data_IF_887269061093
#
_entry.id   IF_887269061093
#
_cell.length_a   1.000
_cell.length_b   1.000
_cell.length_c   1.000
_cell.angle_alpha   90.00
_cell.angle_beta   90.00
_cell.angle_gamma   90.00
#
_symmetry.space_group_name_H-M   'P 1'
#
loop_
_entity.id
_entity.type
_entity.pdbx_description
1 polymer ?
#
# COMPACT_ATOMS: atom_id res chain seq x y z
N UNK A 1 -8.50 1.24 22.15
CA UNK A 1 -8.49 1.53 21.61
C UNK A 1 -8.72 1.06 19.96
N UNK A 2 -9.51 0.89 19.22
CA UNK A 2 -9.74 0.12 18.38
C UNK A 2 -9.15 0.96 17.41
N UNK A 3 -7.95 -0.40 16.70
CA UNK A 3 -6.87 0.57 15.40
C UNK A 3 -7.59 -0.80 14.37
N UNK A 4 -6.99 -0.47 13.03
CA UNK A 4 -7.16 -1.32 12.56
C UNK A 4 -6.18 -2.52 12.89
N UNK A 5 -6.63 -3.69 11.66
CA UNK A 5 -5.61 -4.82 12.38
C UNK A 5 -4.55 -4.61 11.34
N UNK A 6 -3.16 -5.42 11.48
CA UNK A 6 -2.33 -5.20 10.50
C UNK A 6 -2.02 -6.59 10.15
N UNK A 7 -1.24 -6.55 8.89
CA UNK A 7 -1.14 -8.11 9.04
C UNK A 7 -0.06 -8.26 7.98
N UNK A 8 1.09 -9.40 7.96
CA UNK A 8 2.02 -9.21 7.13
C UNK A 8 2.29 -9.43 5.50
N UNK A 9 2.98 -8.97 5.54
CA UNK A 9 2.79 -9.03 3.98
C UNK A 9 2.40 -10.11 3.50
N UNK A 10 2.72 -11.33 4.03
CA UNK A 10 2.65 -12.33 3.06
C UNK A 10 1.16 -13.02 3.41
N UNK A 11 0.26 -12.34 4.15
CA UNK A 11 -1.18 -12.54 4.36
C UNK A 11 -2.09 -11.84 3.48
N UNK A 12 -1.39 -10.76 3.69
CA UNK A 12 -2.47 -9.32 2.87
C UNK A 12 -1.91 -10.13 1.16
N UNK A 13 -1.16 -9.97 0.50
CA UNK A 13 -0.99 -10.62 -0.91
C UNK A 13 -1.67 -11.98 -0.91
N UNK A 14 -2.09 -12.82 0.22
CA UNK A 14 -2.87 -13.52 -0.09
C UNK A 14 -4.01 -13.60 -0.43
N UNK A 15 -4.42 -12.56 0.71
CA UNK A 15 -5.92 -12.53 0.68
C UNK A 15 -6.78 -11.62 -1.03
N UNK A 16 -5.18 -10.69 -1.22
CA UNK A 16 -5.40 -10.28 -2.34
C UNK A 16 -5.27 -11.28 -3.71
N UNK A 17 -4.53 -12.09 -3.54
CA UNK A 17 -4.74 -13.41 -4.63
C UNK A 17 -6.00 -13.66 -4.25
N UNK A 18 -6.65 -14.42 -3.58
CA UNK A 18 -7.69 -14.76 -3.49
C UNK A 18 -9.19 -13.89 -3.55
N UNK A 19 -9.26 -12.81 -3.60
CA UNK A 19 -10.07 -12.15 -4.24
C UNK A 19 -10.65 -11.51 -2.96
N UNK A 20 -10.20 -11.62 -1.37
CA UNK A 20 -11.05 -11.82 -0.38
C UNK A 20 -10.25 -9.95 -0.23
N UNK A 21 -9.18 -9.10 -0.44
CA UNK A 21 -9.24 -7.69 -0.57
C UNK A 21 -8.83 -7.16 -1.93
N UNK A 22 -9.06 -5.85 -1.65
CA UNK A 22 -8.54 -5.01 -2.90
C UNK A 22 -7.31 -4.63 -2.49
N UNK A 23 -6.38 -3.83 -3.48
CA UNK A 23 -5.45 -2.66 -3.05
C UNK A 23 -6.10 -1.92 -1.66
N UNK A 24 -7.25 -1.76 -1.57
CA UNK A 24 -7.31 -0.41 -0.30
C UNK A 24 -7.53 -1.22 0.54
N UNK A 25 -7.93 -2.58 0.92
CA UNK A 25 -7.82 -3.39 1.61
C UNK A 25 -6.49 -3.34 2.40
N UNK A 26 -5.28 -3.56 1.39
CA UNK A 26 -3.92 -3.99 1.12
C UNK A 26 -3.17 -2.99 1.94
N UNK A 27 -3.98 -1.72 1.83
CA UNK A 27 -3.09 -0.55 2.28
C UNK A 27 -3.59 -0.23 3.71
N UNK A 28 -4.84 -0.34 3.90
CA UNK A 28 -5.72 -0.22 5.28
C UNK A 28 -4.87 -1.10 5.94
N UNK A 29 -4.78 -2.10 5.43
CA UNK A 29 -4.08 -3.28 6.49
C UNK A 29 -2.58 -3.72 6.58
N UNK A 30 -1.85 -2.74 5.68
CA UNK A 30 -0.27 -2.78 5.84
C UNK A 30 0.27 -2.60 7.18
N UNK A 31 -0.31 -1.13 7.54
CA UNK A 31 0.60 -0.93 8.18
C UNK A 31 -0.05 0.81 8.62
N UNK A 32 0.00 1.46 9.76
CA UNK A 32 0.22 3.00 10.07
C UNK A 32 1.06 3.62 9.34
N UNK A 33 1.82 3.58 9.11
CA UNK A 33 2.79 4.25 8.02
C UNK A 33 2.34 3.94 6.63
N UNK A 34 2.09 3.21 6.24
CA UNK A 34 1.33 2.89 4.86
C UNK A 34 0.00 3.95 4.59
N UNK A 35 -0.42 3.82 5.87
CA UNK A 35 -1.87 4.53 5.17
C UNK A 35 -1.47 6.05 5.45
N UNK A 36 -0.60 6.39 6.25
CA UNK A 36 -0.29 7.94 6.54
C UNK A 36 0.13 8.38 4.66
N UNK A 37 0.87 7.70 4.67
CA UNK A 37 1.84 7.63 3.75
C UNK A 37 1.02 7.85 2.08
N UNK A 38 -0.38 6.86 1.86
CA UNK A 38 -1.33 6.96 1.52
C UNK A 38 -1.76 8.36 1.33
N UNK A 39 -2.37 8.40 2.33
CA UNK A 39 -3.16 9.34 2.58
C UNK A 39 -2.54 11.05 1.93
N UNK A 40 -1.37 11.17 1.85
CA UNK A 40 -0.35 11.95 2.00
C UNK A 40 -0.04 12.13 0.00
N UNK A 41 0.17 10.76 -0.40
CA UNK A 41 0.26 10.57 -1.41
C UNK A 41 -1.39 11.28 -2.19
N UNK A 42 -2.44 10.71 -2.01
CA UNK A 42 -3.76 11.19 -2.57
C UNK A 42 -4.25 12.46 -2.13
N UNK A 43 -3.60 13.00 -1.02
CA UNK A 43 -3.49 14.61 -1.17
C UNK A 43 -3.20 15.42 -2.42
N UNK A 44 -1.61 14.76 -2.31
CA UNK A 44 -0.56 15.51 -3.12
C UNK A 44 -0.61 15.47 -4.83
N UNK A 45 -1.61 14.66 -4.93
CA UNK A 45 -2.17 14.27 -6.39
C UNK A 45 -3.36 15.01 -6.39
N UNK A 46 -4.17 15.19 -5.38
CA UNK A 46 -5.84 15.35 -5.56
C UNK A 46 -6.36 13.99 -5.86
N UNK A 47 -6.28 12.79 -5.49
CA UNK A 47 -6.42 11.73 -5.24
C UNK A 47 -7.39 10.88 -4.65
N UNK A 48 -8.75 10.66 -4.77
CA UNK A 48 -9.53 10.02 -3.87
C UNK A 48 -8.75 8.82 -3.34
N UNK A 49 -9.54 8.34 -2.10
CA UNK A 49 -9.33 7.03 -1.24
C UNK A 49 -10.22 6.38 -1.80
N UNK A 50 -9.34 5.70 -2.72
CA UNK A 50 -10.52 4.38 -3.00
C UNK A 50 -9.17 3.58 -3.92
N UNK A 51 -10.12 2.46 -4.32
CA UNK A 51 -9.29 1.05 -4.93
C UNK A 51 -8.19 1.99 -5.78
N UNK A 52 -8.49 2.42 -7.04
CA UNK A 52 -7.93 2.81 -7.70
C UNK A 52 -6.57 3.70 -7.47
N UNK A 53 -6.33 4.20 -6.24
CA UNK A 53 -5.52 5.27 -5.84
C UNK A 53 -4.84 4.35 -5.14
N UNK A 54 -5.06 3.27 -4.44
CA UNK A 54 -4.72 2.55 -3.79
C UNK A 54 -3.78 1.53 -4.30
N UNK A 55 -4.43 1.53 -5.17
CA UNK A 55 -3.39 0.39 -6.47
C UNK A 55 -2.27 1.22 -7.15
N UNK A 56 -2.22 2.63 -7.57
CA UNK A 56 -1.20 3.35 -8.03
C UNK A 56 -0.04 3.55 -6.81
N UNK A 57 -0.54 3.83 -5.39
CA UNK A 57 0.07 3.48 -4.07
C UNK A 57 0.86 2.59 -4.20
N UNK A 58 0.69 1.40 -4.37
CA UNK A 58 1.04 0.29 -4.35
C UNK A 58 2.18 0.06 -5.34
N UNK A 59 1.79 0.95 -6.37
CA UNK A 59 2.90 0.29 -7.33
C UNK A 59 3.90 1.16 -7.67
N UNK A 60 3.08 2.61 -6.83
CA UNK A 60 4.48 3.70 -6.75
C UNK A 60 5.45 2.71 -5.73
N UNK A 61 5.00 2.36 -4.71
CA UNK A 61 5.95 1.82 -3.58
C UNK A 61 7.20 0.69 -4.11
N UNK A 62 6.38 0.26 -5.19
CA UNK A 62 7.30 -1.20 -5.35
C UNK A 62 8.09 -0.18 -6.39
N UNK A 63 7.58 0.29 -6.78
CA UNK A 63 9.14 0.85 -7.75
C UNK A 63 10.45 1.59 -7.36
N UNK A 64 9.63 1.83 -6.08
CA UNK A 64 10.61 3.19 -5.28
C UNK A 64 11.54 1.64 -4.76
N UNK A 65 11.09 0.77 -4.74
CA UNK A 65 12.56 -0.12 -4.07
C UNK A 65 12.73 -0.93 -5.22
N UNK A 66 12.20 -0.87 -6.59
CA UNK A 66 13.04 -1.77 -7.83
C UNK A 66 14.35 -0.28 -7.61
N UNK A 67 14.07 0.39 -8.00
CA UNK A 67 15.20 2.02 -8.05
C UNK A 67 16.25 1.83 -7.07
N UNK A 68 15.74 1.55 -6.12
CA UNK A 68 16.83 1.53 -4.56
C UNK A 68 17.77 0.00 -5.01
N UNK A 69 16.96 -0.69 -5.23
CA UNK A 69 17.59 -1.99 -5.69
C UNK A 69 18.84 -1.77 -6.89
N UNK A 70 18.12 -1.30 -7.77
CA UNK A 70 18.69 -1.11 -9.04
C UNK A 70 20.23 -0.05 -8.81
N UNK A 71 20.28 0.73 -7.80
CA UNK A 71 21.16 1.35 -7.70
C UNK A 71 22.13 0.94 -7.09
N UNK A 72 21.82 -0.26 -6.15
CA UNK A 72 23.43 -0.73 -5.61
C UNK A 72 23.17 -0.45 -4.48
N UNK A 73 22.46 0.57 -4.03
CA UNK A 73 22.28 1.14 -2.91
C UNK A 73 22.65 0.25 -1.91
N UNK A 74 22.99 -0.57 -1.49
CA UNK A 74 22.90 -2.00 -0.40
C UNK A 74 23.45 -1.30 0.54
#
# INVERSE_FOLDING_TARGET
MAKNKYYPEEVLVEKVQKGEYGWLDYVNHYSEEWLEEYTQYCLNKGLCICENSARQFVAYKDKLLEEALERGDA
#
